data_IF_637827024256
#
_entry.id   IF_637827024256
#
_cell.length_a   1.000
_cell.length_b   1.000
_cell.length_c   1.000
_cell.angle_alpha   90.00
_cell.angle_beta   90.00
_cell.angle_gamma   90.00
#
_symmetry.space_group_name_H-M   'P 1'
#
loop_
_entity.id
_entity.type
_entity.pdbx_description
1 polymer ?
#
# COMPACT_ATOMS: atom_id res chain seq x y z
N UNK A 1 3.45 22.65 14.75
CA UNK A 1 3.90 22.91 13.54
C UNK A 1 5.27 23.76 13.11
N UNK A 2 4.61 25.16 13.23
CA UNK A 2 5.55 26.12 13.07
C UNK A 2 6.88 26.68 14.05
N UNK A 3 7.02 25.87 15.26
CA UNK A 3 8.12 25.32 15.69
C UNK A 3 9.08 24.70 15.94
N UNK A 4 8.45 23.63 14.88
CA UNK A 4 9.72 22.32 14.83
C UNK A 4 10.15 22.92 13.56
N UNK A 5 9.32 24.00 12.38
CA UNK A 5 10.11 24.35 11.33
C UNK A 5 11.46 25.74 11.83
N UNK A 6 10.85 26.31 12.81
CA UNK A 6 11.53 27.63 13.17
C UNK A 6 12.53 26.89 14.21
N UNK A 7 12.46 26.16 14.49
CA UNK A 7 13.57 25.22 15.76
C UNK A 7 14.87 24.31 14.85
N UNK A 8 14.12 24.18 13.48
CA UNK A 8 15.12 23.74 12.35
C UNK A 8 15.66 24.82 11.43
N UNK A 9 14.98 25.56 11.01
CA UNK A 9 15.54 26.64 10.59
C UNK A 9 17.15 26.93 10.41
N UNK A 10 18.03 26.42 9.45
CA UNK A 10 19.08 26.03 8.98
C UNK A 10 19.76 25.02 9.24
N UNK A 11 18.95 24.10 10.01
CA UNK A 11 19.14 22.63 9.63
C UNK A 11 19.41 21.95 8.45
N UNK A 12 20.20 21.22 7.83
CA UNK A 12 21.05 20.51 6.76
C UNK A 12 20.08 19.17 7.12
N UNK A 13 19.15 18.43 6.09
CA UNK A 13 18.67 17.06 6.33
C UNK A 13 18.98 16.38 4.78
N UNK A 14 19.35 14.91 5.91
CA UNK A 14 20.06 14.01 4.70
C UNK A 14 19.06 13.61 3.71
N UNK A 15 17.69 13.88 4.34
CA UNK A 15 16.55 13.03 3.13
C UNK A 15 15.10 14.31 3.66
N UNK A 16 14.66 14.97 2.50
CA UNK A 16 13.40 15.71 2.57
C UNK A 16 12.73 14.99 1.73
N UNK A 17 11.67 14.44 1.98
CA UNK A 17 10.32 13.65 1.40
C UNK A 17 9.40 14.42 1.21
N UNK A 18 8.68 15.15 -0.06
CA UNK A 18 8.11 15.25 -0.67
C UNK A 18 6.25 14.48 -0.66
N UNK A 19 5.56 14.63 0.00
CA UNK A 19 4.14 13.66 0.22
C UNK A 19 4.07 12.92 1.17
N UNK A 20 2.67 12.75 1.84
CA UNK A 20 2.57 12.34 3.48
C UNK A 20 1.46 11.14 2.86
N UNK A 21 1.72 10.54 1.89
CA UNK A 21 0.75 9.10 1.60
C UNK A 21 2.14 7.99 1.54
N UNK A 22 1.47 6.65 1.75
CA UNK A 22 1.86 5.59 1.95
C UNK A 22 3.21 5.47 1.48
N UNK A 23 3.79 5.93 0.61
CA UNK A 23 5.30 5.42 -0.16
C UNK A 23 6.03 6.54 0.41
N UNK A 24 5.36 7.75 0.62
CA UNK A 24 6.69 8.78 0.98
C UNK A 24 6.56 8.51 2.94
N UNK A 25 5.62 8.13 3.24
CA UNK A 25 5.73 7.27 4.51
C UNK A 25 6.40 6.38 4.87
N UNK A 26 6.41 5.41 3.95
CA UNK A 26 7.62 4.18 4.05
C UNK A 26 9.03 4.72 4.07
N UNK A 27 9.29 5.51 3.03
CA UNK A 27 10.18 6.34 2.90
C UNK A 27 10.67 6.76 4.04
N UNK A 28 9.97 7.51 5.09
CA UNK A 28 10.44 8.22 5.62
C UNK A 28 10.89 7.42 7.35
N UNK A 29 9.92 6.28 7.40
CA UNK A 29 10.37 5.03 8.38
C UNK A 29 11.55 4.53 7.77
N UNK A 30 11.89 4.06 7.00
CA UNK A 30 13.51 3.51 6.41
C UNK A 30 14.38 4.41 6.69
N UNK A 31 14.25 5.65 6.06
CA UNK A 31 15.24 6.39 6.34
C UNK A 31 15.82 6.93 7.61
N UNK A 32 14.74 7.21 8.34
CA UNK A 32 14.93 7.48 9.67
C UNK A 32 15.37 6.63 10.72
N UNK A 33 15.21 5.18 10.52
CA UNK A 33 15.38 3.93 11.37
C UNK A 33 16.51 3.58 10.76
N UNK A 34 17.22 4.19 9.66
CA UNK A 34 18.89 4.01 9.55
C UNK A 34 19.34 5.28 9.95
N UNK A 35 18.90 6.28 11.00
CA UNK A 35 19.77 7.29 11.38
C UNK A 35 20.08 7.85 10.39
N UNK A 36 19.71 8.39 9.56
CA UNK A 36 19.57 9.72 8.31
C UNK A 36 18.29 10.51 9.24
N UNK A 37 18.24 11.98 8.77
CA UNK A 37 17.76 13.40 9.54
C UNK A 37 16.74 13.58 8.32
N UNK A 38 15.84 13.02 8.54
CA UNK A 38 14.61 13.11 7.34
C UNK A 38 13.55 13.93 8.16
N UNK A 39 13.45 14.51 6.82
CA UNK A 39 11.48 15.33 7.00
C UNK A 39 10.90 15.47 6.05
N UNK A 40 9.58 14.90 6.60
CA UNK A 40 8.72 14.90 5.35
C UNK A 40 7.70 15.97 5.11
N UNK A 41 7.29 16.44 4.36
CA UNK A 41 6.16 17.51 3.70
C UNK A 41 5.07 17.23 3.25
N UNK A 42 3.81 17.19 3.75
CA UNK A 42 2.70 16.78 2.71
C UNK A 42 1.93 18.32 2.99
N UNK A 43 1.15 18.51 1.95
CA UNK A 43 0.54 19.65 1.50
C UNK A 43 -1.17 20.11 2.62
N UNK A 44 -1.43 18.68 2.50
CA UNK A 44 -2.83 18.18 3.23
C UNK A 44 -2.75 17.74 4.60
N UNK A 45 -3.61 16.68 4.80
CA UNK A 45 -3.55 15.42 5.81
C UNK A 45 -2.67 14.43 5.45
N UNK A 46 -2.13 13.74 6.08
CA UNK A 46 -1.39 12.49 6.18
C UNK A 46 -2.73 11.26 5.08
N UNK A 47 -2.58 10.55 4.19
CA UNK A 47 -3.22 10.27 3.56
C UNK A 47 -4.29 10.35 2.38
N UNK A 48 -3.97 11.86 2.26
CA UNK A 48 -5.41 12.10 1.67
C UNK A 48 -5.62 12.17 0.48
N UNK A 49 -4.36 11.35 -0.42
CA UNK A 49 -4.19 10.88 -1.79
C UNK A 49 -4.99 10.20 -1.60
N UNK A 50 -4.42 8.33 -2.88
CA UNK A 50 -4.62 7.36 -3.20
C UNK A 50 -4.52 6.96 -1.79
N UNK A 51 -3.43 6.61 -0.79
CA UNK A 51 -3.72 5.88 0.48
C UNK A 51 -4.62 6.14 1.33
N UNK A 52 -5.63 6.62 0.89
CA UNK A 52 -7.13 6.32 2.04
C UNK A 52 -7.87 6.06 1.21
N UNK A 53 -7.79 5.94 -0.85
CA UNK A 53 -9.03 5.76 -1.33
C UNK A 53 -8.63 4.63 -2.48
N UNK A 54 -7.77 3.38 -1.89
CA UNK A 54 -7.47 2.36 -1.97
C UNK A 54 -9.22 1.90 -2.46
N UNK A 55 -8.86 0.44 -2.64
CA UNK A 55 -9.86 -0.68 -2.76
C UNK A 55 -9.40 -1.58 -0.94
N UNK A 56 -8.82 -1.36 -0.51
CA UNK A 56 -8.42 -1.58 0.67
C UNK A 56 -7.75 -3.23 0.91
N UNK A 57 -7.01 -3.37 -0.61
CA UNK A 57 -6.49 -4.27 -1.08
C UNK A 57 -5.18 -4.46 -0.89
N UNK A 58 -4.18 -5.47 -0.31
CA UNK A 58 -2.33 -5.73 -0.59
C UNK A 58 -2.35 -7.13 -0.91
N UNK A 59 -2.60 -6.80 -2.26
CA UNK A 59 -2.75 -8.50 -3.18
C UNK A 59 -1.56 -8.14 -4.28
N UNK A 60 -1.46 -9.73 -4.55
CA UNK A 60 -0.55 -10.06 -5.66
C UNK A 60 -0.85 -9.78 -6.97
N UNK A 61 -1.79 -8.85 -7.09
CA UNK A 61 -2.19 -8.47 -8.35
C UNK A 61 -2.06 -9.57 -9.54
N UNK A 62 -3.41 -10.58 -9.22
CA UNK A 62 -3.72 -12.05 -9.71
C UNK A 62 -3.88 -11.37 -11.71
N UNK A 63 -4.64 -10.31 -11.88
CA UNK A 63 -5.11 -10.10 -13.22
C UNK A 63 -3.08 -9.69 -13.82
N UNK A 64 -1.96 -9.31 -13.40
CA UNK A 64 -1.35 -9.32 -13.88
C UNK A 64 -0.01 -10.84 -14.22
N UNK A 65 -0.72 -11.66 -13.39
CA UNK A 65 -0.78 -12.85 -14.10
C UNK A 65 -0.91 -13.24 -15.40
N UNK A 66 -1.93 -13.07 -15.33
CA UNK A 66 -2.65 -13.12 -16.40
C UNK A 66 -1.84 -12.20 -18.15
N UNK A 67 -1.71 -11.34 -17.58
CA UNK A 67 -0.69 -10.77 -19.00
C UNK A 67 0.96 -11.23 -18.65
N UNK A 68 1.34 -12.27 -18.06
CA UNK A 68 2.41 -12.59 -17.96
C UNK A 68 3.36 -12.15 -17.20
N UNK A 69 3.29 -10.98 -16.65
CA UNK A 69 4.03 -10.51 -15.60
C UNK A 69 4.52 -11.29 -14.58
N UNK A 70 5.36 -12.04 -14.55
CA UNK A 70 5.29 -12.98 -13.61
C UNK A 70 6.60 -12.28 -12.53
N UNK A 71 7.52 -11.32 -12.64
CA UNK A 71 8.19 -10.66 -11.83
C UNK A 71 7.06 -9.92 -10.79
N UNK A 72 6.05 -9.02 -11.20
CA UNK A 72 5.49 -8.12 -10.57
C UNK A 72 4.81 -8.73 -9.54
N UNK A 73 4.14 -10.24 -10.14
CA UNK A 73 3.37 -11.00 -9.34
C UNK A 73 4.22 -11.03 -7.69
N UNK A 74 5.31 -11.82 -8.35
CA UNK A 74 5.73 -12.49 -7.27
C UNK A 74 6.40 -11.53 -6.53
N UNK A 75 7.31 -10.13 -6.78
CA UNK A 75 7.26 -9.17 -5.93
C UNK A 75 5.87 -8.66 -5.07
N UNK A 76 5.17 -8.57 -5.56
CA UNK A 76 3.81 -7.78 -4.54
C UNK A 76 3.60 -9.25 -3.57
N UNK A 77 3.44 -10.43 -4.16
CA UNK A 77 3.22 -11.31 -2.89
C UNK A 77 4.13 -11.41 -1.76
N UNK A 78 5.48 -11.04 -2.26
CA UNK A 78 6.41 -10.83 -1.45
C UNK A 78 5.98 -9.93 -0.24
N UNK A 79 6.16 -8.64 -1.12
CA UNK A 79 5.74 -7.39 0.04
C UNK A 79 4.49 -7.69 0.60
N UNK A 80 3.28 -8.28 0.26
CA UNK A 80 2.09 -8.20 1.11
C UNK A 80 2.29 -9.46 2.41
N UNK A 81 3.65 -10.38 2.23
CA UNK A 81 3.69 -11.66 3.39
C UNK A 81 4.47 -10.27 4.17
N UNK A 82 5.23 -9.62 3.85
CA UNK A 82 6.38 -9.00 4.55
C UNK A 82 5.27 -7.71 5.16
N UNK A 83 4.40 -7.43 4.90
CA UNK A 83 3.57 -6.04 5.32
C UNK A 83 2.43 -7.15 6.34
N UNK A 84 1.70 -8.05 6.11
CA UNK A 84 1.05 -9.13 6.71
C UNK A 84 1.77 -9.18 8.09
N UNK A 85 3.36 -9.71 8.39
CA UNK A 85 4.32 -9.99 8.94
C UNK A 85 4.91 -8.85 10.41
N UNK A 86 5.36 -7.97 9.34
CA UNK A 86 5.38 -6.66 10.08
C UNK A 86 4.02 -5.67 10.95
N UNK A 87 2.93 -5.98 10.34
CA UNK A 87 1.94 -4.71 10.73
C UNK A 87 0.43 -6.03 10.58
N UNK A 88 0.52 -7.03 11.60
CA UNK A 88 -0.35 -7.65 10.95
C UNK A 88 -1.98 -7.62 12.09
N UNK A 89 -1.50 -6.35 12.91
CA UNK A 89 -2.87 -6.11 13.11
C UNK A 89 -3.43 -4.61 12.24
N UNK A 90 -2.88 -4.69 10.86
CA UNK A 90 -3.89 -4.10 9.95
C UNK A 90 -4.06 -4.95 8.72
N UNK A 91 -3.33 -5.86 8.96
CA UNK A 91 -3.80 -6.79 7.24
C UNK A 91 -4.07 -7.94 7.65
N UNK A 92 -5.06 -8.13 6.98
CA UNK A 92 -6.03 -9.57 7.46
C UNK A 92 -6.34 -10.33 6.48
N UNK A 93 -6.28 -11.65 6.25
CA UNK A 93 -6.64 -12.41 5.00
C UNK A 93 -8.21 -12.73 5.01
N UNK A 94 -8.33 -12.41 3.75
CA UNK A 94 -9.46 -12.56 3.11
C UNK A 94 -9.74 -13.29 1.89
N UNK A 95 -10.76 -13.96 1.97
CA UNK A 95 -11.30 -15.04 0.80
C UNK A 95 -12.16 -14.29 0.19
N UNK A 96 -11.85 -14.53 -1.23
CA UNK A 96 -12.29 -13.95 -2.80
C UNK A 96 -12.92 -14.95 -3.57
N UNK A 97 -14.13 -14.69 -4.06
CA UNK A 97 -14.48 -16.34 -5.00
C UNK A 97 -14.90 -15.38 -6.53
N UNK A 98 -13.79 -16.53 -7.41
CA UNK A 98 -14.03 -16.19 -9.34
C UNK A 98 -15.38 -16.85 -9.34
N UNK A 99 -16.80 -16.10 -9.75
CA UNK A 99 -17.84 -17.04 -10.30
C UNK A 99 -17.22 -17.71 -11.83
N UNK A 100 -17.67 -18.95 -12.30
CA UNK A 100 -17.22 -19.58 -13.36
C UNK A 100 -19.00 -19.71 -13.83
N UNK A 101 -18.76 -19.10 -15.13
CA UNK A 101 -20.51 -19.52 -15.88
C UNK A 101 -19.95 -20.18 -17.15
N UNK A 102 -18.45 -20.45 -17.42
CA UNK A 102 -18.29 -21.36 -18.88
C UNK A 102 -17.68 -22.05 -18.31
N UNK A 103 -17.89 -23.12 -19.23
CA UNK A 103 -17.11 -24.37 -18.88
C UNK A 103 -15.56 -24.43 -18.50
N UNK A 104 -15.37 -23.59 -19.52
CA UNK A 104 -13.55 -23.46 -19.31
C UNK A 104 -13.00 -22.61 -18.56
N UNK A 105 -13.82 -21.75 -17.86
CA UNK A 105 -13.48 -20.84 -17.19
C UNK A 105 -12.92 -21.27 -15.39
N UNK A 106 -13.52 -22.25 -14.73
CA UNK A 106 -13.47 -23.46 -14.08
C UNK A 106 -11.53 -23.47 -13.91
N UNK A 107 -11.43 -24.90 -15.10
CA UNK A 107 -10.17 -25.03 -15.14
C UNK A 107 -8.94 -23.81 -15.48
N UNK A 108 -9.45 -23.27 -16.01
CA UNK A 108 -8.51 -21.79 -16.29
C UNK A 108 -7.96 -20.79 -15.57
N UNK A 109 -9.19 -20.71 -14.25
CA UNK A 109 -8.86 -19.65 -13.06
C UNK A 109 -7.90 -20.54 -11.79
N UNK A 110 -8.56 -22.06 -11.52
CA UNK A 110 -8.60 -23.06 -11.19
C UNK A 110 -6.44 -23.36 -11.43
N UNK A 111 -6.18 -23.40 -12.50
CA UNK A 111 -4.85 -23.47 -12.66
C UNK A 111 -4.15 -21.97 -12.53
N UNK A 112 -4.40 -21.10 -12.84
CA UNK A 112 -3.97 -19.90 -12.81
C UNK A 112 -3.72 -19.59 -11.39
N UNK A 113 -4.53 -20.31 -10.02
CA UNK A 113 -4.73 -19.70 -8.80
C UNK A 113 -3.71 -20.69 -8.30
N UNK A 114 -3.80 -21.59 -8.83
CA UNK A 114 -2.65 -22.50 -8.10
C UNK A 114 -1.08 -22.28 -8.30
N UNK A 115 -0.94 -21.55 -9.42
CA UNK A 115 0.26 -20.84 -9.95
C UNK A 115 0.05 -20.08 -8.75
N UNK A 116 -0.56 -19.31 -8.38
CA UNK A 116 -0.45 -17.50 -7.61
C UNK A 116 -0.08 -18.54 -6.03
N UNK A 117 -0.61 -19.57 -5.92
CA UNK A 117 -0.64 -19.85 -4.58
C UNK A 117 0.82 -20.63 -4.71
N UNK A 118 1.11 -21.34 -5.29
CA UNK A 118 2.84 -21.82 -5.28
C UNK A 118 3.54 -21.06 -5.53
N UNK A 119 3.60 -19.50 -6.15
CA UNK A 119 4.37 -18.11 -6.06
C UNK A 119 4.12 -17.90 -4.47
N UNK A 120 3.23 -17.62 -4.13
CA UNK A 120 3.24 -17.30 -2.67
C UNK A 120 3.88 -17.61 -1.90
N UNK A 121 4.30 -19.45 -2.02
CA UNK A 121 5.10 -19.93 -1.12
C UNK A 121 4.46 -19.85 0.17
N UNK A 122 5.66 -19.96 1.12
CA UNK A 122 5.48 -19.97 2.91
C UNK A 122 4.51 -18.47 3.21
N UNK A 123 4.35 -17.04 2.39
CA UNK A 123 3.92 -16.12 2.62
C UNK A 123 2.30 -15.96 2.49
N UNK A 124 1.89 -17.83 1.55
CA UNK A 124 0.92 -17.41 1.32
C UNK A 124 -0.04 -17.51 2.11
N UNK A 125 -1.17 -16.84 1.82
CA UNK A 125 -3.01 -16.41 2.70
C UNK A 125 -3.74 -17.73 2.94
N UNK A 126 -3.49 -18.80 2.60
CA UNK A 126 -4.14 -20.04 2.19
C UNK A 126 -4.39 -20.48 0.86
N UNK A 127 -5.16 -21.84 0.69
CA UNK A 127 -4.57 -22.54 -0.97
C UNK A 127 -5.57 -22.02 -1.12
N UNK A 128 -6.14 -22.43 -2.66
CA UNK A 128 -7.03 -21.68 -3.60
C UNK A 128 -7.89 -23.39 -3.60
N UNK A 129 -9.38 -23.16 -4.28
CA UNK A 129 -9.71 -24.57 -3.91
C UNK A 129 -11.14 -24.46 -4.86
N UNK A 130 -11.22 -25.34 -5.69
CA UNK A 130 -12.39 -24.93 -7.07
C UNK A 130 -13.66 -26.00 -6.06
N UNK A 131 -14.79 -24.63 -6.74
CA UNK A 131 -15.91 -24.49 -5.81
C UNK A 131 -17.16 -25.56 -6.42
N UNK A 132 -18.09 -26.54 -5.89
CA UNK A 132 -19.43 -26.36 -6.58
C UNK A 132 -19.99 -25.27 -7.05
N UNK A 133 -21.32 -25.24 -8.01
CA UNK A 133 -22.19 -24.21 -7.50
C UNK A 133 -22.69 -24.50 -6.52
N UNK A 134 -23.42 -25.05 -5.78
CA UNK A 134 -23.72 -25.12 -4.70
C UNK A 134 -23.31 -24.61 -3.43
N UNK A 135 -22.06 -24.83 -3.62
CA UNK A 135 -20.68 -23.99 -2.69
C UNK A 135 -20.12 -22.76 -2.96
N UNK A 136 -20.61 -22.63 -4.38
CA UNK A 136 -20.05 -21.35 -4.80
C UNK A 136 -21.32 -20.05 -4.09
N UNK A 137 -22.78 -20.39 -4.43
CA UNK A 137 -23.93 -19.88 -3.83
C UNK A 137 -23.85 -20.03 -1.86
N UNK A 138 -23.31 -21.46 -1.41
CA UNK A 138 -23.81 -20.56 -0.32
C UNK A 138 -22.34 -19.69 0.25
N UNK A 139 -21.39 -19.79 -0.35
CA UNK A 139 -20.26 -18.91 0.38
C UNK A 139 -20.52 -17.36 -0.40
N UNK A 140 -21.20 -17.14 -1.27
CA UNK A 140 -21.79 -15.63 -2.33
C UNK A 140 -23.27 -16.27 -2.97
N UNK A 141 -24.16 -15.67 -1.83
CA UNK A 141 -25.29 -16.00 -2.09
C UNK A 141 -26.28 -14.92 -2.70
N UNK A 142 -25.29 -13.55 -2.74
CA UNK A 142 -25.78 -12.37 -3.78
C UNK A 142 -25.40 -12.57 -5.30
N UNK A 143 -24.44 -13.37 -5.46
CA UNK A 143 -24.33 -13.86 -6.72
C UNK A 143 -25.74 -14.18 -7.64
N UNK A 144 -25.94 -14.36 -9.18
CA UNK A 144 -26.46 -14.71 -10.01
C UNK A 144 -26.30 -15.81 -10.18
N UNK A 145 -27.38 -16.74 -9.81
CA UNK A 145 -27.71 -18.52 -9.83
C UNK A 145 -28.00 -18.69 -11.28
N UNK A 146 -28.48 -17.92 -12.66
CA UNK A 146 -28.55 -17.91 -13.65
C UNK A 146 -27.16 -18.50 -14.15
N UNK A 147 -26.79 -19.56 -14.90
CA UNK A 147 -26.15 -20.10 -16.02
C UNK A 147 -24.39 -20.51 -14.96
N UNK A 148 -24.05 -20.12 -13.74
CA UNK A 148 -23.40 -20.24 -12.83
C UNK A 148 -23.14 -22.16 -12.83
N UNK A 149 -21.93 -22.39 -12.99
CA UNK A 149 -21.59 -23.56 -13.16
C UNK A 149 -20.77 -23.80 -11.46
N UNK A 150 -19.91 -22.91 -10.95
CA UNK A 150 -19.69 -23.16 -10.13
C UNK A 150 -18.16 -21.63 -9.48
N UNK A 151 -17.14 -21.78 -8.74
CA UNK A 151 -16.25 -20.82 -8.57
C UNK A 151 -14.89 -21.13 -8.31
N UNK A 152 -13.97 -20.48 -8.42
CA UNK A 152 -13.21 -20.79 -7.67
C UNK A 152 -12.25 -19.67 -6.05
N UNK A 153 -12.65 -20.44 -5.10
CA UNK A 153 -11.95 -19.85 -3.97
C UNK A 153 -10.55 -19.35 -4.17
N UNK A 154 -10.36 -18.18 -3.65
CA UNK A 154 -8.56 -17.77 -3.35
C UNK A 154 -8.68 -16.92 -1.83
N UNK A 155 -7.40 -16.57 -1.71
CA UNK A 155 -7.02 -15.80 -0.61
C UNK A 155 -5.93 -14.92 -1.06
N UNK A 156 -6.67 -13.65 -0.37
CA UNK A 156 -5.53 -12.49 -0.38
C UNK A 156 -5.37 -11.04 0.61
N UNK A 157 -4.67 -10.12 0.59
CA UNK A 157 -5.26 -9.27 2.06
C UNK A 157 -5.99 -8.37 1.96
N UNK A 158 -6.56 -7.77 2.99
CA UNK A 158 -7.03 -6.94 2.86
C UNK A 158 -6.74 -6.33 4.07
N UNK A 159 -6.58 -4.59 4.03
CA UNK A 159 -6.24 -3.94 5.24
C UNK A 159 -6.53 -2.27 5.17
N UNK A 160 -6.72 -1.77 5.84
CA UNK A 160 -6.71 -0.61 6.10
C UNK A 160 -5.94 0.51 6.06
N UNK A 161 -5.77 0.90 4.32
CA UNK A 161 -4.35 2.03 3.77
C UNK A 161 -4.43 3.09 4.34
N UNK A 162 -5.29 3.92 5.01
CA UNK A 162 -5.71 4.92 5.85
C UNK A 162 -4.84 4.86 7.14
N UNK A 163 -5.35 3.88 7.80
CA UNK A 163 -4.91 3.51 9.32
C UNK A 163 -3.08 2.97 9.15
N UNK A 164 -2.86 2.24 7.82
CA UNK A 164 -1.61 1.66 7.52
C UNK A 164 -0.47 3.21 7.69
N UNK A 165 -1.25 4.38 6.58
CA UNK A 165 -0.38 5.35 6.53
C UNK A 165 -0.02 6.22 7.79
N UNK A 166 -1.12 6.24 9.04
CA UNK A 166 -1.03 6.69 10.35
C UNK A 166 -0.22 5.83 11.21
N UNK A 167 0.17 4.77 10.95
CA UNK A 167 0.82 3.75 11.37
C UNK A 167 2.13 4.27 11.01
N UNK A 168 2.74 4.32 10.26
CA UNK A 168 3.94 4.21 9.42
C UNK A 168 4.26 6.18 9.55
N UNK A 169 3.76 7.17 9.88
CA UNK A 169 3.86 8.50 10.09
C UNK A 169 4.25 8.30 11.48
N UNK A 170 3.23 7.47 12.75
CA UNK A 170 3.74 7.21 14.38
C UNK A 170 5.15 6.35 14.20
N UNK A 171 5.45 5.79 13.57
CA UNK A 171 7.03 5.17 13.66
C UNK A 171 8.15 5.76 13.13
N UNK A 172 7.85 6.69 11.77
CA UNK A 172 8.54 7.43 11.27
C UNK A 172 9.05 8.47 12.52
N UNK A 173 7.78 9.27 13.43
CA UNK A 173 8.28 9.99 14.22
C UNK A 173 8.73 9.59 15.27
N UNK A 174 8.71 8.18 15.47
CA UNK A 174 9.07 7.74 16.88
C UNK A 174 10.51 7.32 16.50
N UNK A 175 10.74 7.00 15.15
CA UNK A 175 12.32 6.71 14.90
C UNK A 175 12.98 8.48 14.91
N UNK A 176 12.49 9.49 15.35
CA UNK A 176 13.02 10.74 15.45
C UNK A 176 12.96 11.54 13.08
N UNK A 177 12.53 11.09 12.89
CA UNK A 177 11.62 11.44 11.76
C UNK A 177 10.65 12.65 11.73
N UNK A 178 10.95 14.21 11.14
CA UNK A 178 10.39 15.11 11.05
C UNK A 178 9.01 15.43 10.26
N UNK A 179 7.77 14.97 10.68
CA UNK A 179 6.58 14.96 10.01
C UNK A 179 6.00 16.63 10.00
N UNK A 180 5.71 16.81 8.93
CA UNK A 180 4.73 18.28 8.85
C UNK A 180 3.82 17.90 7.78
N UNK A 181 2.29 17.53 8.22
CA UNK A 181 1.45 18.14 7.20
C UNK A 181 0.66 19.15 7.29
N UNK A 182 -0.14 19.85 6.47
CA UNK A 182 -0.28 21.56 6.21
C UNK A 182 0.96 21.94 5.64
N UNK A 183 2.01 21.36 4.90
CA UNK A 183 2.87 22.13 4.72
C UNK A 183 3.03 21.60 2.96
N UNK A 184 3.27 22.95 2.32
CA UNK A 184 2.87 22.52 0.88
C UNK A 184 4.18 22.87 0.15
N UNK A 185 4.82 21.80 -0.57
CA UNK A 185 6.38 22.32 -1.20
C UNK A 185 6.09 23.15 -2.79
N UNK A 186 6.08 24.47 -2.32
CA UNK A 186 6.04 24.87 -3.84
C UNK A 186 7.05 25.07 -4.92
N UNK A 187 8.05 24.87 -4.58
CA UNK A 187 9.24 24.72 -5.37
C UNK A 187 10.78 24.04 -4.73
N UNK A 188 11.31 23.71 -5.54
CA UNK A 188 12.44 22.85 -5.34
C UNK A 188 13.94 23.79 -5.51
N UNK A 189 14.84 24.23 -4.23
CA UNK A 189 15.83 25.73 -4.34
C UNK A 189 16.97 24.59 -4.79
N UNK A 190 17.30 25.28 -6.24
CA UNK A 190 18.86 24.46 -6.63
C UNK A 190 19.68 25.92 -6.68
N UNK A 191 20.82 25.15 -6.37
CA UNK A 191 22.23 25.83 -6.76
C UNK A 191 23.12 25.28 -7.77
N UNK A 192 23.29 25.91 -9.08
CA UNK A 192 23.51 25.25 -10.04
C UNK A 192 22.61 24.08 -10.67
N UNK A 193 23.28 22.46 -10.64
CA UNK A 193 22.15 21.67 -10.59
C UNK A 193 22.01 20.37 -9.35
N UNK A 194 22.44 21.00 -8.56
CA UNK A 194 22.00 20.36 -7.30
C UNK A 194 20.69 21.40 -6.62
N UNK A 195 20.03 20.20 -6.06
CA UNK A 195 18.76 20.82 -5.12
C UNK A 195 19.72 20.76 -3.86
N UNK A 196 19.39 22.30 -3.22
CA UNK A 196 19.76 22.43 -1.99
C UNK A 196 19.09 22.52 -0.87
N UNK A 197 17.49 23.08 -1.14
CA UNK A 197 16.27 22.37 -0.34
C UNK A 197 14.92 22.81 -0.89
N UNK A 198 14.15 23.36 -0.48
CA UNK A 198 12.79 23.68 -0.62
C UNK A 198 11.76 24.56 -0.25
N UNK A 199 10.73 25.40 -1.02
CA UNK A 199 10.71 26.20 -0.79
C UNK A 199 8.74 25.67 0.01
N UNK A 200 8.50 26.09 1.06
CA UNK A 200 7.55 25.70 1.65
C UNK A 200 6.29 26.77 1.75
N UNK A 201 5.41 26.52 1.91
CA UNK A 201 4.10 27.38 2.41
C UNK A 201 3.29 26.40 3.58
N UNK A 202 2.97 27.36 4.54
CA UNK A 202 2.40 26.54 5.70
C UNK A 202 0.25 27.21 5.14
N UNK A 203 -0.10 26.04 5.03
CA UNK A 203 -1.37 26.13 4.22
C UNK A 203 -2.45 26.65 5.68
N UNK A 204 -2.14 26.45 7.15
CA UNK A 204 -2.49 27.09 7.95
C UNK A 204 -2.85 28.49 8.36
N UNK A 205 -1.78 29.17 8.21
CA UNK A 205 -1.44 30.68 8.20
C UNK A 205 -0.99 31.31 7.40
N UNK A 206 -0.69 30.53 5.87
CA UNK A 206 -0.21 31.10 4.58
C UNK A 206 1.09 31.86 4.67
N UNK A 207 1.99 31.56 5.94
CA UNK A 207 3.36 31.74 5.98
C UNK A 207 4.54 30.84 5.25
N UNK A 208 5.64 31.65 4.24
CA UNK A 208 6.34 30.74 3.54
C UNK A 208 7.41 31.10 4.11
N UNK A 209 8.27 29.86 4.18
CA UNK A 209 9.42 29.50 4.81
C UNK A 209 10.49 28.58 3.80
#
# INVERSE_FOLDING_TARGET
>A
MLKALEAQAGATWDCCIIGGGATGLGVAVDAASRGFSTILLEQYDFAKGTSSRSTKLVHGGVRYLQQGNIKLVTEALHERGILRRNAPHLVKDQSFIVPNYKWWEGPYYGLGLKVYDWMSGRLGLGPSRILSREETLELAPTLDGEGLRGGVLYHDGQFDDARLAISLALTAAAQKGVLLNYCKVDQLVKEKDRVTGVQVTDRINGQQH
#
